data_IF_690942900200
#
_entry.id   IF_690942900200
#
_cell.length_a   1.000
_cell.length_b   1.000
_cell.length_c   1.000
_cell.angle_alpha   90.00
_cell.angle_beta   90.00
_cell.angle_gamma   90.00
#
_symmetry.space_group_name_H-M   'P 1'
#
loop_
_entity.id
_entity.type
_entity.pdbx_description
1 polymer ?
#
# COMPACT_ATOMS: atom_id res chain seq x y z
N UNK A 1 17.76 33.36 7.61
CA UNK A 1 17.26 33.21 6.34
C UNK A 1 18.24 31.58 6.37
N UNK A 2 17.85 30.73 6.41
CA UNK A 2 18.45 29.20 6.44
C UNK A 2 17.37 28.11 7.01
N UNK A 3 16.73 27.25 6.12
CA UNK A 3 16.85 26.13 5.45
C UNK A 3 16.04 25.99 4.38
N UNK A 4 16.08 26.20 3.03
CA UNK A 4 15.03 25.42 2.08
C UNK A 4 16.10 24.19 1.69
N UNK A 5 16.03 23.04 2.56
CA UNK A 5 16.88 22.12 2.10
C UNK A 5 15.81 20.49 1.90
N UNK A 6 16.28 19.98 0.77
CA UNK A 6 16.21 18.27 1.19
C UNK A 6 15.29 17.59 1.82
N UNK A 7 13.91 17.67 1.72
CA UNK A 7 12.60 16.77 2.02
C UNK A 7 12.14 16.41 1.04
N UNK A 8 12.44 16.99 -0.55
CA UNK A 8 11.33 16.25 -1.71
C UNK A 8 11.97 15.07 -2.21
N UNK A 9 13.86 15.15 -2.47
CA UNK A 9 14.14 14.08 -2.41
C UNK A 9 14.51 12.79 -2.15
N UNK A 10 14.60 13.39 -0.37
CA UNK A 10 14.62 12.21 0.55
C UNK A 10 13.60 11.34 0.49
N UNK A 11 11.95 11.77 0.34
CA UNK A 11 11.10 11.47 0.43
C UNK A 11 10.70 10.49 -0.79
N UNK A 12 11.18 10.84 -2.12
CA UNK A 12 10.94 10.35 -3.60
C UNK A 12 11.82 9.15 -3.47
N UNK A 13 13.01 9.15 -3.15
CA UNK A 13 13.76 8.07 -2.65
C UNK A 13 13.41 7.18 -1.97
N UNK A 14 12.54 7.07 -0.73
CA UNK A 14 11.74 6.17 0.04
C UNK A 14 10.67 6.14 -0.46
N UNK A 15 9.90 6.59 -1.13
CA UNK A 15 8.62 5.84 -2.19
C UNK A 15 9.03 4.83 -2.64
N UNK A 16 9.73 5.36 -3.92
CA UNK A 16 10.21 4.29 -4.96
C UNK A 16 10.93 2.88 -4.19
N UNK A 17 11.96 2.99 -2.95
CA UNK A 17 11.97 1.56 -2.50
C UNK A 17 10.78 0.66 -1.74
N UNK A 18 10.04 1.48 -1.43
CA UNK A 18 9.14 0.88 -0.72
C UNK A 18 8.12 0.27 -2.42
N UNK A 19 7.79 1.36 -2.79
CA UNK A 19 7.31 0.56 -3.96
C UNK A 19 8.18 -0.93 -4.77
N UNK A 20 9.18 -0.50 -4.47
CA UNK A 20 9.72 -1.97 -5.67
C UNK A 20 10.35 -2.85 -4.69
N UNK A 21 9.98 -2.27 -3.08
CA UNK A 21 10.08 -3.92 -2.39
C UNK A 21 8.70 -4.68 -2.30
N UNK A 22 7.53 -3.35 -2.74
CA UNK A 22 5.99 -4.24 -3.06
C UNK A 22 6.08 -4.79 -4.66
N UNK A 23 6.57 -4.62 -5.85
CA UNK A 23 7.44 -5.03 -6.39
C UNK A 23 7.85 -6.26 -6.84
N UNK A 24 8.49 -6.29 -6.05
CA UNK A 24 9.61 -7.78 -5.72
C UNK A 24 9.26 -8.87 -5.56
N UNK A 25 9.45 -10.06 -5.70
CA UNK A 25 9.38 -11.42 -5.18
C UNK A 25 8.25 -12.12 -6.10
N UNK A 26 8.13 -13.35 -6.02
CA UNK A 26 7.17 -14.01 -6.12
C UNK A 26 5.96 -13.46 -6.73
N UNK A 27 5.51 -13.73 -7.84
CA UNK A 27 3.95 -13.05 -8.59
C UNK A 27 2.75 -13.79 -7.69
N UNK A 28 2.11 -13.34 -7.16
CA UNK A 28 1.03 -14.24 -6.24
C UNK A 28 -0.24 -13.59 -6.98
N UNK A 29 -1.29 -14.95 -7.21
CA UNK A 29 -2.52 -14.98 -7.28
C UNK A 29 -3.17 -14.54 -6.35
N UNK A 30 -3.89 -13.07 -5.93
CA UNK A 30 -4.98 -12.34 -4.89
C UNK A 30 -6.55 -13.07 -5.31
N UNK A 31 -7.08 -14.20 -4.60
CA UNK A 31 -8.06 -14.28 -5.08
C UNK A 31 -9.06 -14.17 -3.94
N UNK A 32 -10.02 -13.22 -3.52
CA UNK A 32 -10.84 -12.96 -2.22
C UNK A 32 -12.32 -12.88 -2.98
N UNK A 33 -13.25 -13.75 -1.74
CA UNK A 33 -15.04 -12.81 -2.42
C UNK A 33 -15.32 -11.85 -1.30
N UNK A 34 -13.91 -11.30 -0.54
CA UNK A 34 -14.42 -9.98 0.27
C UNK A 34 -13.07 -9.34 0.72
N UNK A 35 -12.60 -8.87 0.01
CA UNK A 35 -11.59 -7.91 -0.37
C UNK A 35 -11.52 -6.80 0.35
N UNK A 36 -11.46 -6.39 1.65
CA UNK A 36 -10.73 -5.09 1.94
C UNK A 36 -9.51 -4.57 1.92
N UNK A 37 -9.20 -3.17 2.76
CA UNK A 37 -7.77 -2.77 2.80
C UNK A 37 -7.25 -3.45 4.39
N UNK A 38 -7.72 -3.79 5.47
CA UNK A 38 -7.48 -4.34 5.90
C UNK A 38 -6.81 -5.73 5.38
N UNK A 39 -7.50 -5.96 4.59
CA UNK A 39 -6.86 -8.15 4.16
C UNK A 39 -5.22 -7.58 4.08
N UNK A 40 -5.85 -6.50 2.92
CA UNK A 40 -4.17 -6.09 1.90
C UNK A 40 -3.34 -5.60 2.92
N UNK A 41 -3.58 -4.81 3.97
CA UNK A 41 -2.78 -4.28 5.01
C UNK A 41 -2.00 -5.31 5.85
N UNK A 42 -2.94 -6.14 6.38
CA UNK A 42 -2.52 -7.60 7.39
C UNK A 42 -1.43 -8.79 6.00
N UNK A 43 -1.57 -8.60 4.66
CA UNK A 43 -1.18 -9.85 3.89
C UNK A 43 0.16 -8.44 3.42
N UNK A 44 -0.11 -7.49 3.10
CA UNK A 44 1.65 -6.68 2.98
C UNK A 44 2.35 -6.45 4.56
N UNK A 45 1.94 -6.74 5.79
CA UNK A 45 2.78 -6.71 6.97
C UNK A 45 3.16 -7.75 6.76
N UNK A 46 2.65 -9.09 6.95
CA UNK A 46 3.20 -10.08 6.88
C UNK A 46 4.35 -10.62 6.16
N UNK A 47 3.99 -10.11 4.54
CA UNK A 47 4.82 -10.99 3.89
C UNK A 47 5.94 -9.77 2.82
N UNK A 48 5.97 -8.57 3.36
CA UNK A 48 6.73 -7.41 3.02
C UNK A 48 7.37 -6.76 4.25
N UNK A 49 6.98 -7.46 5.20
CA UNK A 49 7.20 -6.16 6.60
C UNK A 49 6.85 -4.62 6.36
N UNK A 50 6.03 -4.74 5.60
CA UNK A 50 5.71 -2.86 5.32
C UNK A 50 4.41 -2.69 6.58
N UNK A 51 4.52 -2.16 7.82
CA UNK A 51 3.05 -1.56 8.63
C UNK A 51 1.96 -0.64 7.29
N UNK A 52 0.80 -1.34 7.22
CA UNK A 52 0.26 -0.40 6.73
C UNK A 52 -0.83 0.11 7.66
N UNK A 53 -0.60 1.42 7.70
CA UNK A 53 -1.74 2.62 9.03
C UNK A 53 -3.21 2.99 7.69
N UNK A 54 -4.13 2.52 8.77
CA UNK A 54 -5.36 3.26 8.21
C UNK A 54 -5.95 4.45 8.74
N UNK A 55 -6.17 5.55 8.40
CA UNK A 55 -6.81 6.48 8.95
C UNK A 55 -7.96 6.39 9.63
N UNK A 56 -8.37 7.20 10.72
CA UNK A 56 -9.64 6.77 11.46
C UNK A 56 -10.90 6.85 10.44
N UNK A 57 -10.78 7.74 9.15
CA UNK A 57 -12.12 8.50 8.21
C UNK A 57 -12.18 7.14 7.54
N UNK A 58 -11.70 6.32 6.82
CA UNK A 58 -11.54 5.12 5.96
C UNK A 58 -12.84 4.42 6.99
N UNK A 59 -13.65 4.50 5.97
CA UNK A 59 -14.39 2.62 5.66
C UNK A 59 -14.18 1.54 6.01
N UNK A 60 -13.39 0.58 7.24
CA UNK A 60 -13.23 -0.34 7.23
C UNK A 60 -13.79 -1.72 6.77
N UNK A 61 -14.96 -1.98 6.84
CA UNK A 61 -15.89 -2.57 6.44
C UNK A 61 -16.34 -2.73 5.04
N UNK A 62 -15.86 -1.74 4.31
CA UNK A 62 -16.15 -1.69 2.68
C UNK A 62 -15.17 -2.87 2.17
N UNK A 63 -15.72 -3.40 1.21
CA UNK A 63 -15.00 -4.72 0.60
C UNK A 63 -15.61 -4.96 -0.68
N UNK A 64 -15.35 -5.72 -1.60
CA UNK A 64 -15.27 -6.17 -3.11
C UNK A 64 -14.83 -7.38 -3.23
N UNK A 65 -15.43 -8.13 -3.99
CA UNK A 65 -14.35 -9.91 -4.54
C UNK A 65 -13.15 -8.98 -5.86
N UNK A 66 -12.07 -9.98 -5.25
CA UNK A 66 -10.84 -9.57 -6.12
C UNK A 66 -10.35 -10.54 -6.53
N UNK A 67 -10.10 -11.09 -8.06
CA UNK A 67 -9.26 -11.43 -8.77
C UNK A 67 -8.26 -11.10 -9.37
N UNK A 68 -6.82 -10.93 -9.07
CA UNK A 68 -5.70 -10.95 -9.67
C UNK A 68 -5.38 -12.10 -9.49
N UNK A 69 -4.58 -12.40 -10.75
CA UNK A 69 -3.32 -13.79 -11.40
C UNK A 69 -2.41 -13.14 -11.43
N UNK A 70 -1.44 -13.77 -11.00
CA UNK A 70 0.22 -13.65 -10.91
C UNK A 70 1.11 -12.29 -11.10
N UNK A 71 0.11 -11.21 -9.93
CA UNK A 71 0.41 -9.64 -9.71
C UNK A 71 1.38 -9.66 -8.58
N UNK A 72 2.20 -8.43 -8.34
CA UNK A 72 2.80 -8.17 -7.07
C UNK A 72 1.95 -7.36 -6.29
N UNK A 73 2.46 -7.50 -4.83
CA UNK A 73 2.03 -6.62 -3.93
C UNK A 73 1.83 -5.03 -4.42
N UNK A 74 2.66 -4.54 -4.70
CA UNK A 74 2.01 -3.20 -5.41
C UNK A 74 0.37 -3.23 -6.19
N UNK A 75 0.97 -3.77 -6.90
CA UNK A 75 -0.35 -3.78 -7.92
C UNK A 75 -1.58 -4.01 -7.24
N UNK A 76 -2.04 -5.14 -6.47
CA UNK A 76 -2.44 -5.75 -5.48
C UNK A 76 -2.91 -4.13 -4.64
N UNK A 77 -2.41 -3.62 -3.74
CA UNK A 77 -2.38 -2.34 -2.92
C UNK A 77 -2.81 -1.42 -3.85
N UNK A 78 -2.68 -0.78 -5.09
CA UNK A 78 -3.35 -0.14 -6.40
C UNK A 78 -4.88 -0.23 -6.69
N UNK A 79 -4.66 -1.47 -6.98
CA UNK A 79 -6.03 -2.31 -7.18
C UNK A 79 -7.36 -1.35 -5.80
N UNK A 80 -6.36 -2.61 -5.20
CA UNK A 80 -7.19 -2.34 -3.36
C UNK A 80 -7.47 -1.09 -3.34
N UNK A 81 -6.90 0.02 -3.36
CA UNK A 81 -7.02 1.64 -2.97
C UNK A 81 -8.10 2.33 -3.93
N UNK A 82 -7.86 2.20 -5.18
CA UNK A 82 -8.80 2.42 -6.28
C UNK A 82 -10.00 2.15 -6.32
N UNK A 83 -10.26 0.90 -5.88
CA UNK A 83 -11.39 0.29 -5.89
C UNK A 83 -12.27 0.85 -4.76
N UNK A 84 -11.78 1.07 -3.88
CA UNK A 84 -12.72 1.31 -2.33
C UNK A 84 -12.37 2.82 -2.38
N UNK A 85 -11.94 3.78 -3.33
CA UNK A 85 -11.80 5.13 -3.10
C UNK A 85 -11.54 6.02 -2.40
N UNK A 86 -10.00 4.84 -2.34
CA UNK A 86 -9.08 5.84 -1.29
C UNK A 86 -7.49 5.85 -1.70
N UNK A 87 -7.05 6.28 -1.06
CA UNK A 87 -5.04 6.49 -1.50
C UNK A 87 -4.21 6.30 -0.18
N UNK A 88 -3.20 6.17 -0.78
CA UNK A 88 -2.25 5.94 0.02
C UNK A 88 -0.85 6.38 -0.40
N UNK A 89 0.16 6.75 0.70
CA UNK A 89 1.31 7.72 0.79
C UNK A 89 1.97 6.54 1.61
N UNK A 90 3.64 6.69 0.97
CA UNK A 90 4.76 6.15 1.56
C UNK A 90 5.07 6.98 3.01
N UNK A 91 5.14 6.73 3.79
CA UNK A 91 5.83 7.89 5.44
C UNK A 91 7.09 7.67 5.39
N UNK A 92 7.58 6.41 5.94
CA UNK A 92 9.08 5.73 5.79
C UNK A 92 9.17 4.49 4.81
N UNK A 93 10.24 4.04 4.98
CA UNK A 93 11.27 2.67 4.57
C UNK A 93 10.13 1.55 4.68
N UNK A 94 9.28 2.00 5.83
CA UNK A 94 8.53 0.43 6.59
C UNK A 94 7.45 0.79 6.67
N UNK A 95 6.41 1.97 6.70
CA UNK A 95 5.11 2.71 6.75
C UNK A 95 4.46 2.63 5.57
N UNK A 96 3.18 2.43 5.57
CA UNK A 96 2.42 3.04 4.22
C UNK A 96 1.54 3.74 5.04
N UNK A 97 1.06 5.00 4.71
CA UNK A 97 -0.80 5.27 5.49
C UNK A 97 -1.16 5.39 4.27
N UNK A 98 -2.61 5.00 4.70
CA UNK A 98 -4.18 4.86 3.59
C UNK A 98 -4.86 5.74 4.24
N UNK A 99 -5.45 6.20 3.55
CA UNK A 99 -6.24 7.19 3.82
C UNK A 99 -7.87 7.76 2.57
N UNK A 100 -8.35 8.85 2.24
CA UNK A 100 -9.56 8.89 1.58
C UNK A 100 -9.14 10.38 0.54
#
# INVERSE_FOLDING_TARGET
MFAMQSFGFAHADVTHEVKDRLKQGNKISFRFNDNSIQTAAYLIQHEKGIKVIIDQNVDKKMSFPINLRDQSFLTYLDVTTQRLGLRYEVIDTKTIRVYQ
#
